data_IF_001487428194
#
_entry.id   IF_001487428194
#
_cell.length_a   1.000
_cell.length_b   1.000
_cell.length_c   1.000
_cell.angle_alpha   90.00
_cell.angle_beta   90.00
_cell.angle_gamma   90.00
#
_symmetry.space_group_name_H-M   'P 1'
#
loop_
_entity.id
_entity.type
_entity.pdbx_description
1 polymer ?
#
# COMPACT_ATOMS: atom_id res chain seq x y z
N UNK A 1 20.36 -10.65 -5.42
CA UNK A 1 19.40 -10.65 -4.69
C UNK A 1 19.06 -9.46 -4.86
N UNK A 2 17.87 -9.10 -6.13
CA UNK A 2 17.33 -7.80 -6.16
C UNK A 2 16.90 -6.96 -5.09
N UNK A 3 17.38 -5.67 -5.28
CA UNK A 3 17.05 -5.06 -3.85
C UNK A 3 15.69 -3.76 -4.25
N UNK A 4 15.03 -3.65 -4.92
CA UNK A 4 14.00 -2.87 -5.71
C UNK A 4 12.64 -3.82 -6.17
N UNK A 5 12.98 -5.22 -6.04
CA UNK A 5 11.56 -5.98 -6.39
C UNK A 5 11.33 -6.96 -4.99
N UNK A 6 10.46 -6.59 -4.52
CA UNK A 6 9.54 -7.23 -3.33
C UNK A 6 8.29 -8.12 -3.91
N UNK A 7 8.49 -9.11 -3.84
CA UNK A 7 7.60 -10.05 -4.26
C UNK A 7 6.62 -10.38 -3.65
N UNK A 8 5.52 -10.48 -4.25
CA UNK A 8 3.85 -11.18 -3.71
C UNK A 8 3.81 -12.76 -4.01
N UNK A 9 3.91 -12.52 -5.38
CA UNK A 9 3.87 -13.83 -6.02
C UNK A 9 5.14 -13.99 -6.91
N UNK A 10 5.33 -15.18 -7.41
CA UNK A 10 5.97 -15.15 -9.12
C UNK A 10 5.80 -14.34 -10.40
N UNK A 11 4.88 -13.87 -10.36
CA UNK A 11 4.29 -12.82 -11.30
C UNK A 11 4.19 -11.33 -10.42
N UNK A 12 4.01 -11.54 -9.22
CA UNK A 12 3.35 -10.01 -8.64
C UNK A 12 4.19 -9.79 -7.73
N UNK A 13 5.16 -8.53 -7.74
CA UNK A 13 5.75 -7.81 -6.52
C UNK A 13 5.64 -6.61 -7.08
N UNK A 14 5.66 -5.73 -5.97
CA UNK A 14 5.92 -4.28 -5.33
C UNK A 14 7.38 -3.79 -6.09
N UNK A 15 7.46 -3.04 -6.51
CA UNK A 15 8.96 -2.85 -7.84
C UNK A 15 9.06 -0.78 -6.72
N UNK A 16 10.43 -0.85 -6.40
CA UNK A 16 11.15 0.00 -6.31
C UNK A 16 12.10 0.94 -7.60
N UNK A 17 11.80 2.24 -7.64
CA UNK A 17 12.46 3.10 -8.87
C UNK A 17 12.91 3.90 -7.87
N UNK A 18 14.32 3.57 -7.66
CA UNK A 18 15.60 4.32 -6.99
C UNK A 18 15.84 5.42 -8.67
N UNK A 19 15.50 5.45 -9.42
CA UNK A 19 15.90 6.90 -10.50
C UNK A 19 15.63 8.18 -10.43
N UNK A 20 14.36 7.85 -9.79
CA UNK A 20 13.02 9.56 -8.57
C UNK A 20 14.07 9.60 -7.73
N UNK A 21 15.45 9.52 -7.60
CA UNK A 21 15.75 10.11 -6.43
C UNK A 21 16.07 11.87 -6.97
N UNK A 22 14.95 12.38 -6.12
CA UNK A 22 14.83 14.36 -6.04
C UNK A 22 16.36 13.81 -5.12
N UNK A 23 17.33 14.56 -5.74
CA UNK A 23 18.75 14.80 -4.76
C UNK A 23 18.42 16.30 -3.73
N UNK A 24 17.85 15.84 -2.98
CA UNK A 24 18.03 16.67 -1.33
C UNK A 24 18.96 15.98 -0.63
N UNK A 25 20.53 16.85 -0.78
CA UNK A 25 21.91 16.91 0.12
C UNK A 25 21.52 15.71 1.04
N UNK A 26 20.43 15.30 1.30
CA UNK A 26 20.13 14.22 2.82
C UNK A 26 19.32 12.76 2.20
N UNK A 27 20.57 11.92 1.86
CA UNK A 27 20.31 10.71 1.74
C UNK A 27 18.92 10.09 2.24
N UNK A 28 18.79 10.54 3.77
CA UNK A 28 17.58 9.85 4.44
C UNK A 28 16.25 10.42 3.56
N UNK A 29 16.56 11.35 2.96
CA UNK A 29 15.39 12.39 2.53
C UNK A 29 15.25 11.34 1.06
N UNK A 30 15.64 10.89 0.33
CA UNK A 30 15.76 10.08 -0.51
C UNK A 30 14.56 9.48 -0.95
N UNK A 31 13.70 10.26 -2.18
CA UNK A 31 12.34 10.05 -2.62
C UNK A 31 12.55 8.86 -3.68
N UNK A 32 11.95 7.70 -3.34
CA UNK A 32 11.61 6.42 -4.11
C UNK A 32 10.03 6.62 -4.51
N UNK A 33 9.93 5.96 -5.85
CA UNK A 33 8.31 4.92 -6.37
C UNK A 33 8.30 3.82 -6.04
N UNK A 34 7.05 3.62 -5.32
CA UNK A 34 6.90 2.39 -5.54
C UNK A 34 5.77 2.25 -5.93
N UNK A 35 5.84 0.75 -7.21
CA UNK A 35 4.46 0.58 -8.38
C UNK A 35 4.61 -0.78 -8.08
N UNK A 36 3.10 -1.13 -7.56
CA UNK A 36 2.75 -2.37 -8.31
C UNK A 36 2.32 -3.42 -9.57
N UNK A 37 2.85 -4.18 -9.79
CA UNK A 37 2.98 -5.15 -11.00
C UNK A 37 2.70 -6.11 -11.09
N UNK A 38 1.87 -6.79 -12.02
CA UNK A 38 1.06 -8.40 -11.88
C UNK A 38 1.50 -8.36 -13.63
N UNK A 39 2.58 -9.02 -13.40
CA UNK A 39 3.13 -9.63 -15.13
C UNK A 39 1.82 -10.25 -15.76
N UNK A 40 0.92 -11.30 -15.22
CA UNK A 40 0.21 -12.08 -15.58
C UNK A 40 -1.20 -11.78 -15.93
N UNK A 41 -1.40 -10.63 -15.48
CA UNK A 41 -2.58 -10.09 -15.55
C UNK A 41 -2.35 -9.05 -16.48
N UNK A 42 -1.41 -8.37 -16.99
CA UNK A 42 -1.06 -7.34 -17.28
C UNK A 42 -1.24 -5.86 -17.06
N UNK A 43 -1.45 -6.21 -14.84
CA UNK A 43 -1.66 -4.89 -14.27
C UNK A 43 -0.12 -4.14 -13.50
N UNK A 44 -0.13 -2.47 -14.03
CA UNK A 44 0.64 -1.86 -13.49
C UNK A 44 -0.12 -0.55 -12.90
N UNK A 45 0.30 -0.29 -11.54
CA UNK A 45 -0.07 0.25 -10.72
C UNK A 45 0.67 1.16 -9.91
N UNK A 46 0.74 2.84 -10.30
CA UNK A 46 1.50 3.49 -9.29
C UNK A 46 1.11 3.67 -7.95
N UNK A 47 1.91 3.79 -7.17
CA UNK A 47 1.44 4.24 -5.86
C UNK A 47 2.61 5.26 -4.77
N UNK A 48 3.19 5.88 -6.12
CA UNK A 48 3.91 7.21 -5.95
C UNK A 48 5.14 7.43 -5.29
N UNK A 49 5.40 8.66 -4.80
CA UNK A 49 6.59 8.83 -4.61
C UNK A 49 6.80 8.43 -2.26
N UNK A 50 7.85 8.47 -1.85
CA UNK A 50 8.28 8.00 -0.25
C UNK A 50 9.61 8.22 0.10
N UNK A 51 9.85 8.66 1.53
CA UNK A 51 11.43 8.42 1.54
C UNK A 51 11.94 6.52 1.56
N UNK A 52 13.12 7.03 1.27
CA UNK A 52 13.48 5.61 1.73
C UNK A 52 13.73 5.42 3.03
N UNK A 53 13.58 6.20 4.03
CA UNK A 53 13.53 6.15 5.87
C UNK A 53 12.20 5.34 6.23
N UNK A 54 11.03 5.99 5.45
CA UNK A 54 10.02 5.55 5.95
C UNK A 54 9.45 4.01 5.36
N UNK A 55 10.34 3.64 4.39
CA UNK A 55 9.55 2.92 3.74
C UNK A 55 10.35 1.54 4.14
N UNK A 56 11.67 1.63 4.43
CA UNK A 56 12.26 0.78 5.69
C UNK A 56 11.61 0.76 6.34
N UNK A 57 11.64 1.55 7.00
CA UNK A 57 11.27 1.68 8.99
C UNK A 57 10.10 0.98 8.53
N UNK A 58 8.78 1.08 8.00
CA UNK A 58 7.49 0.59 7.84
C UNK A 58 7.90 -0.85 7.36
N UNK A 59 8.45 -1.44 6.89
CA UNK A 59 9.37 -2.76 6.30
C UNK A 59 9.64 -3.97 7.63
N UNK A 60 10.76 -2.72 8.50
CA UNK A 60 11.93 -3.41 9.43
C UNK A 60 11.78 -3.34 10.30
N UNK A 61 11.02 -2.30 11.28
CA UNK A 61 10.78 -1.67 12.28
C UNK A 61 9.21 -1.56 13.04
N UNK A 62 8.46 -1.79 12.53
CA UNK A 62 7.07 -1.36 12.43
C UNK A 62 6.07 -2.75 12.85
N UNK A 63 5.55 -3.04 13.99
CA UNK A 63 5.57 -4.27 14.32
C UNK A 63 4.13 -4.82 13.87
N UNK A 64 3.52 -4.05 12.59
CA UNK A 64 2.59 -5.05 11.84
C UNK A 64 3.18 -5.86 10.96
N UNK A 65 4.75 -5.85 10.33
CA UNK A 65 5.37 -6.75 9.54
C UNK A 65 5.55 -8.03 10.52
N UNK A 66 6.14 -7.69 11.50
CA UNK A 66 6.14 -8.55 12.69
C UNK A 66 5.17 -9.71 13.54
N UNK A 67 3.74 -8.33 13.33
CA UNK A 67 2.66 -9.47 13.88
C UNK A 67 2.29 -10.22 11.94
N UNK A 68 2.34 -9.68 11.30
CA UNK A 68 1.55 -10.76 9.94
C UNK A 68 2.53 -11.67 10.02
N UNK A 69 4.07 -12.29 9.90
CA UNK A 69 4.62 -13.56 10.16
C UNK A 69 4.01 -14.12 11.60
N UNK A 70 4.21 -13.31 12.77
CA UNK A 70 2.89 -14.34 13.75
C UNK A 70 1.80 -14.77 13.54
N UNK A 71 0.95 -14.19 12.22
CA UNK A 71 -0.36 -14.42 12.15
C UNK A 71 -0.79 -13.74 13.22
N UNK A 72 -1.13 -12.76 13.76
CA UNK A 72 -1.52 -12.06 14.86
C UNK A 72 -2.13 -10.47 14.09
N UNK A 73 -1.84 -10.26 13.26
CA UNK A 73 -3.02 -9.18 12.40
C UNK A 73 -4.04 -9.64 11.93
N UNK A 74 -4.50 -10.36 12.27
CA UNK A 74 -5.74 -11.13 12.19
C UNK A 74 -6.93 -9.54 11.65
N UNK A 75 -7.68 -9.84 10.26
CA UNK A 75 -8.89 -8.98 9.91
C UNK A 75 -9.61 -9.18 10.90
N UNK A 76 -10.14 -8.18 11.44
CA UNK A 76 -11.41 -8.13 12.64
C UNK A 76 -12.80 -8.88 12.27
N UNK A 77 -13.40 -9.62 12.90
CA UNK A 77 -14.43 -10.50 11.76
C UNK A 77 -15.69 -9.13 11.85
N UNK A 78 -15.51 -8.01 12.89
CA UNK A 78 -16.51 -7.01 12.79
C UNK A 78 -16.54 -6.49 11.74
N UNK A 79 -15.19 -6.13 10.70
CA UNK A 79 -14.91 -6.19 9.55
C UNK A 79 -15.53 -6.84 8.33
N UNK A 80 -17.22 -6.68 8.27
CA UNK A 80 -17.79 -7.64 7.79
C UNK A 80 -18.06 -7.21 6.56
N UNK A 81 -16.88 -6.31 5.50
CA UNK A 81 -17.20 -5.50 4.40
C UNK A 81 -15.85 -5.39 4.54
N UNK A 82 -14.97 -5.61 3.12
CA UNK A 82 -14.15 -5.00 2.18
C UNK A 82 -13.59 -3.53 2.52
N UNK A 83 -12.49 -3.69 3.40
CA UNK A 83 -11.40 -3.00 3.55
C UNK A 83 -11.54 -1.61 3.37
N UNK A 84 -11.47 -1.49 1.81
CA UNK A 84 -11.22 -0.76 0.79
C UNK A 84 -12.63 -0.18 0.94
N UNK A 85 -14.01 -0.89 1.03
CA UNK A 85 -15.42 -0.40 0.90
C UNK A 85 -15.16 0.40 2.73
N UNK A 86 -14.85 -0.21 3.37
CA UNK A 86 -14.98 0.80 4.79
C UNK A 86 -14.14 1.83 4.71
N UNK A 87 -13.01 2.25 4.53
CA UNK A 87 -12.28 3.20 3.94
C UNK A 87 -13.27 3.86 3.18
N UNK A 88 -14.02 4.05 2.13
CA UNK A 88 -14.51 4.66 1.19
C UNK A 88 -15.78 5.56 1.66
N UNK A 89 -16.54 4.37 2.99
CA UNK A 89 -17.68 5.10 3.67
C UNK A 89 -17.24 5.53 4.83
N UNK A 90 -15.54 5.51 5.64
CA UNK A 90 -15.39 6.39 6.60
C UNK A 90 -15.12 7.88 6.00
N UNK A 91 -14.54 7.70 4.64
CA UNK A 91 -14.31 9.03 4.02
C UNK A 91 -15.19 9.99 3.66
N UNK A 92 -16.61 9.33 3.67
CA UNK A 92 -17.95 10.23 3.21
C UNK A 92 -18.67 10.39 4.06
N UNK A 93 -17.84 9.84 5.50
CA UNK A 93 -18.30 10.66 7.10
C UNK A 93 -19.61 9.35 7.17
N UNK A 94 -20.33 8.39 6.47
CA UNK A 94 -21.04 7.64 6.85
C UNK A 94 -20.57 6.50 8.11
N UNK A 95 -19.30 6.51 8.36
CA UNK A 95 -18.79 5.93 9.88
C UNK A 95 -17.65 6.65 10.56
N UNK A 96 -17.83 6.64 11.66
CA UNK A 96 -17.26 7.19 12.50
C UNK A 96 -16.06 7.13 13.16
N UNK A 97 -15.20 5.42 12.62
CA UNK A 97 -14.00 5.10 13.28
C UNK A 97 -13.42 4.12 12.03
N UNK A 98 -12.22 4.10 11.67
CA UNK A 98 -11.86 3.79 10.49
C UNK A 98 -10.74 2.52 11.27
N UNK A 99 -11.53 1.73 11.34
CA UNK A 99 -10.68 0.26 11.89
C UNK A 99 -10.15 -0.60 10.31
N UNK A 100 -10.43 0.14 9.74
CA UNK A 100 -9.65 -0.39 8.35
C UNK A 100 -8.22 0.02 8.46
N UNK A 101 -7.48 1.56 8.21
CA UNK A 101 -6.57 2.24 8.74
C UNK A 101 -5.76 1.30 9.48
N UNK A 102 -5.58 0.15 10.31
CA UNK A 102 -5.29 -0.83 10.71
C UNK A 102 -4.42 -1.49 10.18
N UNK A 103 -4.62 -1.73 9.25
CA UNK A 103 -4.29 -2.98 7.78
C UNK A 103 -3.94 -1.94 6.70
N UNK A 104 -3.83 -0.61 6.71
CA UNK A 104 -3.08 0.01 5.22
C UNK A 104 -2.02 -0.06 4.94
N UNK A 105 -1.88 0.18 4.19
CA UNK A 105 0.00 -0.45 3.53
C UNK A 105 0.11 0.91 3.01
N UNK A 106 -0.02 1.12 1.88
CA UNK A 106 0.25 2.40 1.35
C UNK A 106 -1.60 2.85 0.34
N UNK A 107 -1.63 4.19 -0.36
CA UNK A 107 -2.63 5.31 -0.87
C UNK A 107 -1.27 5.35 -1.90
N UNK A 108 -2.07 5.96 -3.31
CA UNK A 108 -1.60 6.54 -4.50
C UNK A 108 -2.35 7.65 -4.30
N UNK A 109 -2.87 8.57 -3.51
CA UNK A 109 -3.73 9.63 -3.04
C UNK A 109 -3.29 10.62 -3.66
N UNK A 110 -2.00 10.75 -4.62
CA UNK A 110 -1.04 12.13 -5.05
C UNK A 110 -1.78 12.56 -6.26
N UNK A 111 -2.66 13.42 -6.45
CA UNK A 111 -3.41 14.70 -7.22
C UNK A 111 -2.75 13.97 -8.89
N UNK A 112 -2.12 13.62 -8.76
CA UNK A 112 -1.08 13.88 -10.58
C UNK A 112 -1.18 11.97 -10.67
N UNK A 113 -1.59 11.45 -10.22
CA UNK A 113 -1.72 9.43 -10.05
C UNK A 113 -3.26 9.04 -9.83
N UNK A 114 -3.35 8.95 -11.04
CA UNK A 114 -5.11 8.49 -11.49
C UNK A 114 -5.22 7.07 -12.33
N UNK A 115 -6.00 6.11 -11.84
CA UNK A 115 -7.02 5.99 -11.01
C UNK A 115 -6.12 5.88 -9.83
N UNK A 116 -7.31 5.98 -8.48
CA UNK A 116 -6.53 6.09 -7.62
C UNK A 116 -6.98 4.88 -6.36
N UNK A 117 -6.07 4.23 -5.45
CA UNK A 117 -6.05 2.66 -4.70
C UNK A 117 -5.42 2.79 -3.32
N UNK A 118 -5.90 2.24 -2.72
CA UNK A 118 -5.57 1.76 -1.50
C UNK A 118 -4.84 0.17 -1.58
N UNK A 119 -3.51 -0.26 -0.74
CA UNK A 119 -3.14 -1.48 -0.53
C UNK A 119 -3.24 -1.71 0.33
N UNK A 120 -3.19 -2.97 1.15
CA UNK A 120 -3.77 -3.61 2.40
C UNK A 120 -3.09 -4.85 2.75
N UNK A 121 -3.10 -4.60 3.87
CA UNK A 121 -2.05 -6.35 4.43
C UNK A 121 -2.53 -6.71 5.65
N UNK A 122 -3.04 -7.88 5.79
CA UNK A 122 -3.71 -8.23 6.93
C UNK A 122 -3.30 -9.95 7.11
N UNK A 123 -3.69 -10.79 8.15
CA UNK A 123 -3.71 -12.08 8.41
C UNK A 123 -5.76 -12.38 8.11
N UNK A 124 -5.85 -13.33 7.08
CA UNK A 124 -6.97 -14.16 7.60
C UNK A 124 -7.41 -14.95 8.62
N UNK A 125 -8.14 -15.66 8.73
CA UNK A 125 -8.57 -16.23 10.29
C UNK A 125 -7.38 -17.76 10.07
N UNK A 126 -7.22 -17.92 8.82
CA UNK A 126 -5.90 -19.23 8.95
C UNK A 126 -4.78 -18.81 8.74
N UNK A 127 -4.65 -17.78 9.25
CA UNK A 127 -3.28 -17.08 9.23
C UNK A 127 -2.13 -16.78 7.95
N UNK A 128 -2.71 -16.41 7.08
CA UNK A 128 -2.41 -16.52 5.57
C UNK A 128 -2.29 -15.14 5.47
N UNK A 129 -0.91 -14.23 4.76
CA UNK A 129 -0.87 -12.86 4.72
C UNK A 129 -1.67 -12.32 3.65
N UNK A 130 -2.70 -11.67 3.55
CA UNK A 130 -3.33 -11.39 2.44
C UNK A 130 -2.76 -10.19 2.00
N UNK A 131 -2.75 -9.84 0.75
CA UNK A 131 -2.32 -8.40 -0.12
C UNK A 131 -3.64 -8.26 -1.05
N UNK A 132 -3.73 -7.34 -0.60
CA UNK A 132 -5.29 -6.55 -1.24
C UNK A 132 -5.29 -5.19 -1.92
N UNK A 133 -5.32 -4.82 -3.34
CA UNK A 133 -5.53 -3.48 -3.64
C UNK A 133 -7.55 -3.37 -4.08
N UNK A 134 -7.22 -2.05 -3.41
CA UNK A 134 -8.92 -1.91 -3.66
C UNK A 134 -8.99 -0.57 -4.27
N UNK A 135 -10.22 0.03 -5.05
CA UNK A 135 -10.32 2.02 -5.72
C UNK A 135 -10.11 2.44 -4.04
N UNK A 136 -9.90 3.90 -4.35
CA UNK A 136 -10.05 4.90 -3.43
C UNK A 136 -10.76 6.15 -4.60
N UNK A 137 -11.69 6.39 -3.44
CA UNK A 137 -13.03 7.52 -4.13
C UNK A 137 -11.76 8.89 -3.81
N UNK A 138 -11.96 9.47 -4.34
CA UNK A 138 -10.34 10.61 -4.47
C UNK A 138 -11.17 12.14 -4.67
N UNK A 139 -12.52 12.20 -3.97
CA UNK A 139 -13.34 13.38 -3.99
C UNK A 139 -13.71 13.59 -3.00
N UNK A 140 -12.73 14.04 -1.32
CA UNK A 140 -13.06 14.13 -0.10
C UNK A 140 -12.09 15.24 -0.41
N UNK A 141 -10.90 15.32 -0.93
CA UNK A 141 -9.75 16.08 -0.86
C UNK A 141 -10.12 17.61 -1.48
N UNK A 142 -10.83 18.06 -1.97
CA UNK A 142 -11.14 19.33 -3.32
C UNK A 142 -12.07 19.95 -2.53
N UNK A 143 -12.19 21.05 -1.54
CA UNK A 143 -13.11 22.28 -1.76
C UNK A 143 -13.09 23.13 -2.57
N UNK A 144 -12.62 22.91 -3.71
CA UNK A 144 -12.68 23.80 -5.17
C UNK A 144 -13.14 23.12 -5.79
N UNK A 145 -14.44 23.79 -6.64
CA UNK A 145 -15.73 23.75 -7.78
C UNK A 145 -15.29 23.16 -8.99
N UNK A 146 -13.81 22.80 -9.23
CA UNK A 146 -13.49 23.15 -10.76
C UNK A 146 -12.65 21.70 -11.13
N UNK A 147 -13.19 20.47 -10.97
CA UNK A 147 -12.56 19.66 -11.59
C UNK A 147 -13.79 19.04 -12.12
N UNK A 148 -13.50 18.75 -13.51
CA UNK A 148 -14.81 18.43 -14.62
C UNK A 148 -15.19 17.30 -14.81
N UNK A 149 -14.74 16.31 -13.78
CA UNK A 149 -14.46 15.15 -14.06
C UNK A 149 -15.56 14.07 -13.04
N UNK A 150 -15.58 14.96 -11.76
CA UNK A 150 -16.19 14.32 -10.78
C UNK A 150 -17.33 13.51 -11.10
N UNK A 151 -17.13 12.11 -10.70
CA UNK A 151 -18.37 11.30 -10.95
C UNK A 151 -18.84 10.80 -9.22
N UNK A 152 -20.08 11.22 -9.13
CA UNK A 152 -21.00 11.17 -7.75
C UNK A 152 -20.47 9.58 -6.93
N UNK A 153 -20.41 9.70 -5.14
CA UNK A 153 -19.97 8.50 -4.82
C UNK A 153 -20.97 7.38 -5.16
N UNK A 154 -22.55 7.55 -5.38
CA UNK A 154 -23.46 6.77 -5.56
C UNK A 154 -23.37 5.91 -6.95
N UNK A 155 -22.72 6.79 -7.80
CA UNK A 155 -22.36 6.06 -8.59
C UNK A 155 -20.63 5.47 -8.68
N UNK A 156 -19.84 6.10 -8.74
CA UNK A 156 -19.08 5.26 -9.05
C UNK A 156 -18.54 3.85 -7.76
N UNK A 157 -19.76 3.83 -6.84
CA UNK A 157 -19.08 2.55 -5.36
C UNK A 157 -20.25 1.44 -6.21
N UNK A 158 -20.71 1.84 -7.38
CA UNK A 158 -21.83 0.28 -8.24
C UNK A 158 -20.32 -0.35 -9.21
N UNK A 159 -19.92 0.00 -9.57
CA UNK A 159 -18.70 -0.67 -10.30
C UNK A 159 -17.14 -0.82 -9.39
N UNK A 160 -17.32 -0.90 -8.02
CA UNK A 160 -16.57 -1.16 -6.92
C UNK A 160 -16.22 -2.40 -6.78
N UNK A 161 -14.73 -2.81 -6.75
CA UNK A 161 -14.54 -3.83 -6.68
C UNK A 161 -12.91 -4.21 -6.18
N UNK A 162 -12.21 -4.83 -5.35
CA UNK A 162 -10.84 -5.24 -5.12
C UNK A 162 -10.42 -5.64 -6.73
N UNK A 163 -9.22 -4.87 -6.74
CA UNK A 163 -8.30 -5.18 -8.27
C UNK A 163 -7.40 -6.64 -7.91
N UNK A 164 -7.09 -6.29 -6.26
CA UNK A 164 -5.87 -7.40 -6.29
C UNK A 164 -6.43 -8.05 -4.95
N UNK A 165 -6.21 -9.33 -4.79
CA UNK A 165 -6.42 -10.14 -3.68
C UNK A 165 -5.75 -11.29 -3.97
N UNK A 166 -4.62 -11.06 -2.99
CA UNK A 166 -3.60 -12.46 -3.33
C UNK A 166 -3.27 -12.63 -1.65
N UNK A 167 -2.59 -14.09 -2.00
CA UNK A 167 -1.40 -14.47 -0.10
C UNK A 167 -0.28 -14.08 -0.67
N UNK A 168 0.71 -13.49 0.22
CA UNK A 168 2.07 -13.32 0.21
C UNK A 168 2.34 -14.89 0.95
N UNK A 169 3.07 -15.19 0.28
CA UNK A 169 3.94 -16.52 1.07
C UNK A 169 4.65 -15.92 2.23
N UNK A 170 4.91 -16.39 3.24
CA UNK A 170 5.91 -15.80 4.84
C UNK A 170 7.37 -15.71 4.47
N UNK A 171 7.72 -16.39 3.32
CA UNK A 171 9.15 -16.62 2.89
C UNK A 171 8.84 -15.78 2.60
N UNK A 172 8.15 -14.63 1.24
CA UNK A 172 7.99 -13.41 1.25
C UNK A 172 8.82 -12.34 1.70
N UNK A 173 7.26 -12.12 2.51
CA UNK A 173 7.66 -11.24 3.90
C UNK A 173 8.86 -11.20 4.09
N UNK A 174 9.58 -12.14 4.78
CA UNK A 174 10.83 -12.60 5.21
C UNK A 174 11.96 -11.45 4.38
N UNK A 175 11.71 -11.97 3.44
CA UNK A 175 12.92 -11.33 2.02
C UNK A 175 12.59 -10.00 2.51
N UNK A 176 11.42 -9.40 2.10
CA UNK A 176 10.99 -8.00 2.36
C UNK A 176 11.74 -7.74 3.25
N UNK A 177 11.60 -7.85 4.61
CA UNK A 177 12.23 -7.66 5.77
C UNK A 177 13.91 -7.30 5.48
N UNK A 178 14.67 -8.43 4.94
CA UNK A 178 15.51 -8.41 4.74
C UNK A 178 16.43 -7.04 3.51
N UNK A 179 15.23 -7.25 2.25
CA UNK A 179 15.55 -6.19 1.23
C UNK A 179 15.68 -5.21 1.37
N UNK A 180 14.84 -4.87 2.48
CA UNK A 180 14.49 -3.31 3.29
C UNK A 180 15.48 -3.07 3.93
N UNK A 181 15.87 -3.93 4.56
CA UNK A 181 17.20 -3.59 5.59
C UNK A 181 18.37 -3.65 4.65
N UNK A 182 19.00 -4.15 3.73
CA UNK A 182 20.36 -3.60 2.73
C UNK A 182 19.74 -2.69 1.87
N UNK A 183 18.71 -2.01 1.67
CA UNK A 183 18.60 -1.06 0.96
C UNK A 183 18.82 0.22 1.77
N UNK A 184 18.17 0.59 2.97
CA UNK A 184 18.77 0.49 4.13
C UNK A 184 19.95 1.23 4.34
N UNK A 185 20.87 0.31 4.39
CA UNK A 185 22.58 0.48 4.38
C UNK A 185 22.98 1.18 3.00
N UNK A 186 22.42 0.81 2.45
CA UNK A 186 22.64 1.35 0.81
C UNK A 186 22.47 3.12 0.71
N UNK A 187 21.34 3.33 1.41
CA UNK A 187 21.16 4.72 1.57
C UNK A 187 21.12 5.46 2.97
N UNK A 188 21.82 4.75 3.69
CA UNK A 188 22.58 5.47 5.01
C UNK A 188 21.54 5.53 5.75
N UNK A 189 20.39 4.91 6.14
CA UNK A 189 18.89 5.11 6.83
C UNK A 189 19.69 5.20 8.46
N UNK A 190 19.58 5.98 8.83
CA UNK A 190 19.58 5.83 10.44
C UNK A 190 17.89 5.83 10.91
N UNK A 191 17.84 4.93 11.53
CA UNK A 191 16.59 4.96 12.40
C UNK A 191 16.95 5.61 13.57
N UNK A 192 16.80 6.74 14.15
CA UNK A 192 16.43 7.66 15.38
C UNK A 192 15.27 7.17 16.64
#
# INVERSE_FOLDING_TARGET
>A
MDITKYKISDTEYLKINPECIHDHECKTCAQIDIDYVDEKNNIYIKFGHTTVSSFCYFLTKYDAITQLLKGTRILDKAITHDLGFEWNQFYKGEQKSNEAFKYHLRSNDHKEIRPYYNIWIYNDEEGNIIFEITPFYPWFYETKKTCPEKIPYKLWIKDYKPIVKTIIPKENLKQWIKQADEFGKKYKVKFE
#
